data_IF_876458999494
#
_entry.id   IF_876458999494
#
_cell.length_a   1.000
_cell.length_b   1.000
_cell.length_c   1.000
_cell.angle_alpha   90.00
_cell.angle_beta   90.00
_cell.angle_gamma   90.00
#
_symmetry.space_group_name_H-M   'P 1'
#
loop_
_entity.id
_entity.type
_entity.pdbx_description
1 polymer ?
#
# COMPACT_ATOMS: atom_id res chain seq x y z
N UNK A 1 -8.33 0.87 11.97
CA UNK A 1 -8.56 0.32 12.94
C UNK A 1 -9.89 -0.92 12.29
N UNK A 2 -11.03 -0.38 11.77
CA UNK A 2 -12.31 -0.97 11.37
C UNK A 2 -12.12 -1.51 9.61
N UNK A 3 -11.49 -0.59 9.10
CA UNK A 3 -10.97 -1.28 7.56
C UNK A 3 -9.98 -2.63 7.57
N UNK A 4 -9.18 -2.65 8.26
CA UNK A 4 -8.58 -4.06 8.28
C UNK A 4 -9.33 -5.34 9.11
N UNK A 5 -10.44 -5.26 9.82
CA UNK A 5 -11.05 -5.89 9.94
C UNK A 5 -12.28 -6.47 9.39
N UNK A 6 -12.30 -5.65 8.06
CA UNK A 6 -13.32 -6.14 6.76
C UNK A 6 -12.73 -7.32 6.67
N UNK A 7 -13.78 -8.16 5.88
CA UNK A 7 -13.31 -9.70 5.09
C UNK A 7 -12.83 -9.20 3.39
N UNK A 8 -12.12 -8.64 3.74
CA UNK A 8 -10.72 -8.78 2.31
C UNK A 8 -11.02 -9.73 1.10
N UNK A 9 -11.54 -10.85 1.39
CA UNK A 9 -11.77 -11.89 0.61
C UNK A 9 -12.60 -11.31 -0.32
N UNK A 10 -14.10 -11.10 0.47
CA UNK A 10 -15.17 -10.39 -0.43
C UNK A 10 -15.00 -8.87 -0.81
N UNK A 11 -14.16 -7.87 0.10
CA UNK A 11 -13.93 -7.14 -0.70
C UNK A 11 -13.30 -7.17 -2.11
N UNK A 12 -11.79 -8.06 -2.29
CA UNK A 12 -11.58 -7.84 -3.23
C UNK A 12 -12.19 -8.77 -4.07
N UNK A 13 -13.08 -10.14 -4.22
CA UNK A 13 -13.52 -10.49 -5.22
C UNK A 13 -15.06 -9.41 -5.86
N UNK A 14 -15.60 -8.08 -4.82
CA UNK A 14 -16.33 -8.03 -5.03
C UNK A 14 -15.67 -6.52 -6.00
N UNK A 15 -14.63 -5.52 -5.83
CA UNK A 15 -13.64 -4.93 -6.63
C UNK A 15 -12.95 -5.70 -7.90
N UNK A 16 -12.83 -6.75 -7.75
CA UNK A 16 -12.71 -7.61 -8.94
C UNK A 16 -13.97 -7.47 -10.19
N UNK A 17 -14.81 -7.45 -9.69
CA UNK A 17 -16.12 -7.22 -11.00
C UNK A 17 -16.39 -5.88 -10.94
N UNK A 18 -16.03 -4.93 -10.37
CA UNK A 18 -16.45 -3.30 -10.43
C UNK A 18 -14.91 -2.49 -10.97
N UNK A 19 -13.92 -3.00 -10.94
CA UNK A 19 -13.13 -2.34 -11.81
C UNK A 19 -12.47 -2.88 -12.89
N UNK A 20 -13.29 -3.57 -13.29
CA UNK A 20 -13.01 -4.82 -14.77
C UNK A 20 -14.30 -4.04 -15.48
N UNK A 21 -13.30 -4.11 -17.03
CA UNK A 21 -14.95 -4.04 -17.96
C UNK A 21 -14.78 -5.59 -18.44
N UNK A 22 -13.77 -6.52 -17.84
CA UNK A 22 -14.13 -8.13 -18.34
C UNK A 22 -14.67 -9.17 -17.23
N UNK A 23 -14.68 -8.36 -15.57
CA UNK A 23 -15.27 -9.07 -14.90
C UNK A 23 -13.66 -9.61 -13.79
N UNK A 24 -12.66 -9.24 -14.11
CA UNK A 24 -11.54 -9.65 -12.64
C UNK A 24 -10.59 -8.48 -13.30
N UNK A 25 -9.98 -7.83 -12.42
CA UNK A 25 -8.84 -6.57 -12.08
C UNK A 25 -7.84 -6.99 -11.69
N UNK A 26 -7.73 -8.41 -11.39
CA UNK A 26 -6.53 -8.70 -11.77
C UNK A 26 -5.99 -9.04 -9.69
N UNK A 27 -6.92 -8.45 -8.84
CA UNK A 27 -6.66 -8.57 -7.68
C UNK A 27 -6.68 -9.71 -6.69
N UNK A 28 -5.54 -10.14 -5.82
CA UNK A 28 -4.83 -11.23 -5.10
C UNK A 28 -6.06 -11.28 -3.80
N UNK A 29 -6.80 -11.97 -3.76
CA UNK A 29 -7.63 -11.95 -2.62
C UNK A 29 -6.77 -12.62 -1.28
N UNK A 30 -5.71 -12.87 -1.40
CA UNK A 30 -5.09 -13.48 0.02
C UNK A 30 -4.37 -12.69 0.54
N UNK A 31 -4.15 -11.31 0.51
CA UNK A 31 -3.43 -10.44 0.94
C UNK A 31 -4.67 -9.28 1.49
N UNK A 32 -4.34 -9.25 2.43
CA UNK A 32 -4.89 -7.87 3.37
C UNK A 32 -4.42 -7.02 2.67
N UNK A 33 -5.41 -5.87 2.67
CA UNK A 33 -5.14 -4.48 1.91
C UNK A 33 -3.81 -3.61 2.51
N UNK A 34 -3.28 -2.90 1.98
CA UNK A 34 -2.16 -2.27 2.17
C UNK A 34 -2.29 -0.81 1.83
N UNK A 35 -3.43 0.09 3.17
CA UNK A 35 -3.81 1.54 2.35
C UNK A 35 -2.58 2.68 2.19
N UNK A 36 -0.94 2.72 2.88
CA UNK A 36 -0.53 3.41 2.97
C UNK A 36 0.80 2.60 3.30
N UNK A 37 1.83 3.27 2.84
CA UNK A 37 3.59 2.92 3.56
C UNK A 37 4.31 4.05 3.73
N UNK A 38 5.18 4.48 4.75
CA UNK A 38 5.50 5.75 5.71
C UNK A 38 5.05 6.13 6.72
N UNK A 39 5.93 7.30 7.13
CA UNK A 39 6.08 7.75 8.69
C UNK A 39 5.21 8.88 8.54
N UNK A 40 3.57 8.77 8.66
CA UNK A 40 2.37 9.63 8.20
C UNK A 40 2.97 10.74 9.33
N UNK A 41 2.95 10.66 10.80
CA UNK A 41 2.99 11.40 11.98
C UNK A 41 4.17 12.09 11.80
N UNK A 42 5.18 11.91 11.49
CA UNK A 42 6.71 13.17 10.95
C UNK A 42 6.42 14.02 9.84
N UNK A 43 5.48 13.82 9.18
CA UNK A 43 5.13 14.38 8.13
C UNK A 43 4.99 15.88 8.39
N UNK A 44 5.12 16.85 7.42
CA UNK A 44 5.42 18.40 7.79
C UNK A 44 4.45 18.95 7.04
N UNK A 45 3.62 20.01 7.17
CA UNK A 45 2.94 20.73 6.62
C UNK A 45 3.59 21.61 5.49
N UNK A 46 3.88 21.67 3.83
CA UNK A 46 4.56 22.39 2.97
C UNK A 46 5.81 22.34 3.22
N UNK A 47 6.11 20.52 3.73
CA UNK A 47 7.53 19.62 3.56
C UNK A 47 7.54 18.54 3.66
N UNK A 48 6.40 17.97 2.76
CA UNK A 48 5.98 16.19 2.37
C UNK A 48 5.50 16.37 0.97
N UNK A 49 5.73 14.73 0.82
CA UNK A 49 4.95 14.64 -0.62
C UNK A 49 4.15 13.37 -0.30
N UNK A 50 2.82 13.47 -0.80
CA UNK A 50 2.06 12.03 -1.39
C UNK A 50 2.35 11.34 -2.24
N UNK A 51 2.93 10.62 -2.46
CA UNK A 51 2.79 9.63 -3.60
C UNK A 51 1.13 8.59 -3.78
N UNK A 52 0.56 8.83 -4.72
CA UNK A 52 -0.63 8.39 -4.72
C UNK A 52 -0.59 7.30 -5.99
N UNK A 53 -0.98 6.10 -5.74
CA UNK A 53 -0.51 5.09 -6.18
C UNK A 53 -1.71 4.34 -6.74
N UNK A 54 -1.85 2.92 -7.67
CA UNK A 54 -2.93 1.97 -7.89
C UNK A 54 -2.18 0.81 -6.99
N UNK A 55 -2.87 0.40 -6.59
CA UNK A 55 -2.29 -1.06 -6.01
C UNK A 55 -1.21 -2.16 -6.21
N UNK A 56 -0.71 -2.13 -5.28
CA UNK A 56 0.56 -3.06 -5.07
C UNK A 56 0.67 -4.01 -6.13
N UNK A 57 1.78 -4.09 -6.70
CA UNK A 57 1.82 -5.54 -7.44
C UNK A 57 2.34 -6.41 -6.59
N UNK A 58 1.52 -7.53 -6.64
CA UNK A 58 1.84 -9.22 -6.35
C UNK A 58 3.41 -9.85 -6.81
N UNK A 59 4.39 -9.60 -5.89
CA UNK A 59 5.49 -9.86 -6.13
C UNK A 59 5.47 -11.43 -6.55
N UNK A 60 5.99 -12.01 -7.67
CA UNK A 60 6.60 -13.18 -7.97
C UNK A 60 6.70 -14.09 -7.17
N UNK A 61 6.53 -15.28 -6.95
CA UNK A 61 6.80 -16.63 -6.29
C UNK A 61 8.44 -16.63 -5.79
N UNK A 62 8.76 -16.80 -4.74
CA UNK A 62 10.28 -16.82 -4.12
C UNK A 62 10.89 -15.06 -4.27
N UNK A 63 10.47 -14.62 -4.45
CA UNK A 63 10.95 -13.27 -3.86
C UNK A 63 11.07 -12.92 -2.28
N UNK A 64 12.02 -12.04 -2.29
CA UNK A 64 12.28 -11.92 -0.75
C UNK A 64 10.89 -11.20 0.20
N UNK A 65 10.37 -10.26 -0.81
CA UNK A 65 9.14 -9.85 -0.41
C UNK A 65 8.17 -10.83 0.10
N UNK A 66 7.77 -11.95 -0.46
CA UNK A 66 7.25 -12.73 0.62
C UNK A 66 7.23 -12.87 2.16
N UNK A 67 8.57 -13.12 2.33
CA UNK A 67 9.03 -13.41 3.65
C UNK A 67 9.33 -12.17 4.71
N UNK A 68 9.34 -10.60 4.11
CA UNK A 68 10.19 -9.81 5.05
C UNK A 68 8.81 -8.59 4.98
N UNK A 69 8.06 -8.80 4.29
CA UNK A 69 6.71 -7.84 3.99
C UNK A 69 5.51 -8.31 4.60
N UNK A 70 5.12 -9.29 3.42
CA UNK A 70 3.85 -9.70 3.07
C UNK A 70 3.77 -10.62 4.21
N UNK A 71 4.19 -11.86 4.68
CA UNK A 71 3.42 -13.12 5.62
C UNK A 71 3.74 -12.17 6.82
N UNK A 72 4.64 -11.45 7.53
CA UNK A 72 4.54 -10.76 8.71
C UNK A 72 3.40 -10.13 8.53
N UNK A 73 3.00 -8.84 7.91
CA UNK A 73 1.90 -8.11 7.71
C UNK A 73 0.40 -9.06 7.49
N UNK A 74 0.24 -10.33 6.57
CA UNK A 74 -0.64 -11.36 7.13
C UNK A 74 -1.14 -11.85 8.46
N UNK A 75 -0.02 -12.66 8.97
CA UNK A 75 -0.06 -12.58 10.41
C UNK A 75 -0.48 -12.15 11.17
N UNK A 76 -0.22 -10.20 11.34
CA UNK A 76 -0.80 -9.87 12.06
C UNK A 76 -2.39 -8.74 11.63
N UNK A 77 -2.65 -9.14 10.85
CA UNK A 77 -3.81 -9.06 10.18
C UNK A 77 -4.78 -10.30 10.80
N UNK A 78 -4.24 -11.63 10.67
CA UNK A 78 -5.12 -12.48 11.67
C UNK A 78 -5.19 -12.69 12.77
N UNK A 79 -3.92 -12.39 12.96
CA UNK A 79 -4.40 -11.86 14.88
C UNK A 79 -4.98 -11.03 15.43
N UNK A 80 -4.85 -9.88 14.32
CA UNK A 80 -6.20 -8.98 15.28
C UNK A 80 -7.39 -9.30 14.39
N UNK A 81 -8.19 -10.30 13.52
CA UNK A 81 -9.22 -10.78 13.35
C UNK A 81 -9.94 -12.10 14.54
N UNK A 82 -8.83 -12.72 15.05
CA UNK A 82 -8.82 -13.55 15.86
C UNK A 82 -9.28 -12.91 17.46
N UNK A 83 -8.86 -11.72 17.55
CA UNK A 83 -9.44 -10.58 18.85
C UNK A 83 -8.42 -10.33 19.23
N UNK A 84 -7.12 -10.24 18.40
CA UNK A 84 -5.74 -9.78 19.27
C UNK A 84 -5.42 -8.07 18.71
N UNK A 85 -6.40 -7.13 19.97
CA UNK A 85 -6.00 -6.00 19.38
C UNK A 85 -4.80 -4.97 19.55
N UNK A 86 -3.92 -5.97 20.25
CA UNK A 86 -2.51 -5.35 20.05
C UNK A 86 -1.34 -5.51 18.73
N UNK A 87 -1.92 -6.87 17.80
CA UNK A 87 -1.54 -6.70 16.55
C UNK A 87 -1.49 -5.69 15.85
N UNK A 88 -3.16 -4.45 15.96
CA UNK A 88 -3.38 -3.78 15.01
C UNK A 88 -2.03 -2.61 15.24
N UNK A 89 -1.63 -2.10 16.54
CA UNK A 89 -0.46 -1.29 16.45
C UNK A 89 0.81 -1.87 15.66
N UNK A 90 1.12 -3.20 16.38
CA UNK A 90 2.02 -3.85 15.58
C UNK A 90 2.17 -3.64 14.18
N UNK A 91 0.89 -4.17 13.50
CA UNK A 91 0.65 -3.56 12.01
C UNK A 91 1.21 -2.48 11.67
N UNK A 92 0.35 -1.67 11.93
CA UNK A 92 1.15 -0.15 11.81
C UNK A 92 2.42 0.56 11.94
N UNK A 93 2.72 0.01 12.99
CA UNK A 93 4.34 0.37 13.06
C UNK A 93 5.19 0.26 11.98
N UNK A 94 4.69 -1.72 11.44
CA UNK A 94 5.39 -1.45 10.13
C UNK A 94 4.87 -1.23 8.83
N UNK A 95 4.09 -0.46 8.95
CA UNK A 95 3.56 0.77 7.70
C UNK A 95 4.05 1.97 8.19
N UNK A 96 4.30 2.51 9.25
CA UNK A 96 5.36 3.62 9.55
C UNK A 96 6.35 3.94 9.05
N UNK A 97 7.40 2.72 9.54
CA UNK A 97 8.55 2.29 9.63
C UNK A 97 8.88 1.87 8.34
N UNK A 98 7.97 1.60 7.10
CA UNK A 98 8.25 0.94 5.96
C UNK A 98 9.73 0.70 5.55
N UNK A 99 10.03 2.61 5.17
CA UNK A 99 11.07 2.73 4.67
C UNK A 99 12.24 2.70 5.55
N UNK A 100 12.12 2.70 7.06
CA UNK A 100 13.72 2.80 7.52
C UNK A 100 14.04 1.70 8.10
N UNK A 101 12.86 0.25 8.37
CA UNK A 101 13.01 -0.81 8.80
C UNK A 101 13.24 -2.03 7.83
N UNK A 102 14.44 -1.86 6.84
CA UNK A 102 14.94 -3.07 5.57
C UNK A 102 13.90 -3.54 4.64
N UNK A 103 12.72 -3.09 5.27
CA UNK A 103 11.71 -4.28 4.11
C UNK A 103 11.38 -3.66 2.85
N UNK A 104 11.61 -2.01 2.53
CA UNK A 104 11.09 -0.99 1.94
C UNK A 104 11.59 -1.94 0.71
N UNK A 105 10.94 -1.67 -0.93
CA UNK A 105 10.44 -2.21 -2.07
C UNK A 105 11.03 -0.59 -2.65
N UNK A 106 12.68 -0.90 -2.74
CA UNK A 106 13.57 0.58 -3.34
C UNK A 106 13.64 0.18 -4.69
N UNK A 107 13.39 -1.10 -5.49
CA UNK A 107 13.17 -1.11 -6.72
C UNK A 107 12.30 -0.27 -7.30
N UNK A 108 10.68 0.43 -6.67
CA UNK A 108 9.90 0.33 -6.66
C UNK A 108 9.99 1.95 -6.43
N UNK A 109 10.14 2.46 -5.42
CA UNK A 109 10.66 3.57 -4.73
C UNK A 109 11.65 4.33 -5.19
N UNK A 110 13.07 3.77 -5.49
CA UNK A 110 13.87 4.86 -6.35
C UNK A 110 13.98 5.56 -6.88
N UNK A 111 13.02 4.85 -8.05
CA UNK A 111 12.59 5.70 -9.06
C UNK A 111 11.83 7.11 -9.01
N UNK A 112 11.03 7.16 -8.15
CA UNK A 112 10.11 8.14 -8.07
C UNK A 112 10.74 8.95 -7.10
N UNK A 113 11.73 8.48 -6.18
CA UNK A 113 12.67 9.51 -5.09
C UNK A 113 13.63 10.25 -5.87
N UNK A 114 14.07 10.01 -6.91
CA UNK A 114 14.75 10.26 -7.58
C UNK A 114 14.11 11.70 -8.13
N UNK A 115 13.11 11.99 -8.47
CA UNK A 115 12.55 12.98 -9.13
C UNK A 115 11.79 14.11 -7.78
N UNK A 116 12.09 13.29 -6.55
CA UNK A 116 11.19 14.07 -5.32
C UNK A 116 12.78 14.75 -4.85
N UNK A 117 14.02 14.13 -5.16
CA UNK A 117 15.53 14.35 -4.51
C UNK A 117 16.01 15.92 -5.47
N UNK A 118 15.30 15.73 -6.66
CA UNK A 118 16.07 16.28 -7.88
C UNK A 118 15.18 18.11 -8.07
N UNK A 119 13.89 17.82 -7.74
CA UNK A 119 13.17 19.26 -7.40
C UNK A 119 12.73 19.55 -6.19
N UNK A 120 12.17 18.70 -5.45
CA UNK A 120 11.66 19.22 -4.15
C UNK A 120 13.06 19.51 -2.93
N UNK A 121 13.43 18.26 -2.49
CA UNK A 121 14.31 17.94 -1.72
C UNK A 121 15.52 18.28 -2.30
N UNK A 122 16.17 18.94 -2.58
CA UNK A 122 17.49 19.28 -3.31
C UNK A 122 18.60 19.02 -2.39
N UNK A 123 18.75 18.79 -1.27
CA UNK A 123 19.55 18.43 0.11
C UNK A 123 19.64 17.24 0.56
N UNK A 124 19.12 16.62 0.08
CA UNK A 124 18.65 14.72 0.74
C UNK A 124 18.89 14.17 -0.57
N UNK A 125 19.32 12.56 -0.37
CA UNK A 125 19.14 11.26 -0.88
C UNK A 125 18.11 11.02 -1.34
N UNK A 126 17.71 10.33 -2.41
CA UNK A 126 16.10 9.91 -2.44
C UNK A 126 15.17 8.71 -1.99
N UNK A 127 16.34 8.48 -0.75
CA UNK A 127 16.09 7.43 0.31
C UNK A 127 15.59 7.73 1.68
N UNK A 128 16.38 9.49 2.03
CA UNK A 128 16.34 10.07 3.24
C UNK A 128 14.87 10.48 2.86
N UNK A 129 15.08 11.35 1.43
CA UNK A 129 13.31 11.83 1.63
C UNK A 129 11.87 10.83 1.60
N UNK A 130 11.91 9.45 0.83
CA UNK A 130 11.25 8.75 1.62
C UNK A 130 11.26 8.47 3.11
N UNK A 131 11.97 8.60 4.04
CA UNK A 131 12.27 8.31 5.39
C UNK A 131 11.66 9.09 6.05
N UNK A 132 11.72 10.83 5.49
CA UNK A 132 11.20 11.87 6.21
C UNK A 132 10.34 12.61 5.58
N UNK A 133 10.34 12.70 4.53
CA UNK A 133 9.61 13.61 3.80
C UNK A 133 8.21 13.20 2.78
N UNK A 134 8.25 11.64 2.68
CA UNK A 134 7.08 11.46 1.75
C UNK A 134 6.64 10.23 2.08
N UNK A 135 5.40 10.01 2.00
CA UNK A 135 4.32 8.57 2.25
C UNK A 135 4.00 8.29 0.40
N UNK A 136 3.69 7.07 0.83
CA UNK A 136 2.76 6.45 -0.37
C UNK A 136 1.31 5.89 0.08
N UNK A 137 -0.03 6.22 -0.53
CA UNK A 137 -1.24 6.16 -0.08
C UNK A 137 -1.40 5.08 -1.90
N UNK A 138 -1.96 4.08 -1.83
CA UNK A 138 -2.84 3.74 -2.83
C UNK A 138 -4.70 3.58 -3.01
N UNK A 139 -5.09 4.29 -3.84
CA UNK A 139 -6.31 4.72 -3.87
C UNK A 139 -7.46 3.13 -3.95
N UNK A 140 -6.43 2.09 -4.85
CA UNK A 140 -7.30 0.66 -4.51
C UNK A 140 -6.07 0.13 -3.65
N UNK A 141 -6.49 -0.30 -2.37
CA UNK A 141 -5.25 -0.63 -1.50
C UNK A 141 -5.04 -2.47 -1.86
N UNK A 142 -5.60 -2.77 -2.31
CA UNK A 142 -5.36 -4.61 -2.97
C UNK A 142 -4.24 -4.82 -3.63
N UNK A 143 -3.76 -5.82 -3.45
CA UNK A 143 -2.45 -6.45 -4.16
C UNK A 143 -3.35 -6.80 -5.50
N UNK A 144 -2.38 -6.44 -6.85
CA UNK A 144 -2.83 -7.31 -7.75
C UNK A 144 -1.66 -8.11 -8.78
N UNK A 145 -2.31 -9.12 -9.55
CA UNK A 145 -1.21 -9.86 -10.32
C UNK A 145 -0.69 -8.71 -11.92
N UNK A 146 -2.07 -7.62 -12.52
CA UNK A 146 -1.08 -6.78 -13.12
C UNK A 146 -2.20 -5.93 -12.58
N UNK A 147 -1.55 -4.05 -13.22
CA UNK A 147 -2.66 -3.63 -13.30
C UNK A 147 -3.48 -2.93 -14.50
N UNK A 148 -2.97 -3.67 -15.33
CA UNK A 148 -3.31 -3.34 -16.75
C UNK A 148 -4.95 -3.79 -16.76
N UNK A 149 -5.48 -4.59 -15.70
CA UNK A 149 -6.85 -5.31 -15.74
C UNK A 149 -7.64 -4.13 -15.24
N UNK A 150 -6.86 -3.15 -14.96
CA UNK A 150 -8.12 -2.12 -14.01
C UNK A 150 -8.49 -1.26 -14.89
N UNK A 151 -9.81 -0.89 -14.95
CA UNK A 151 -10.45 0.27 -15.86
C UNK A 151 -9.84 1.50 -14.94
N UNK A 152 -9.89 2.57 -15.71
CA UNK A 152 -9.64 4.08 -14.82
C UNK A 152 -10.11 4.83 -14.77
N UNK A 153 -11.35 4.61 -15.33
CA UNK A 153 -12.81 5.44 -15.49
C UNK A 153 -13.55 5.31 -14.11
N UNK A 154 -13.49 3.68 -14.32
CA UNK A 154 -14.68 2.98 -12.97
C UNK A 154 -14.03 3.26 -11.47
N UNK A 155 -12.62 3.19 -11.53
CA UNK A 155 -11.83 3.72 -10.18
C UNK A 155 -11.88 5.19 -9.40
N UNK A 156 -12.33 5.86 -10.56
CA UNK A 156 -12.61 7.41 -10.45
C UNK A 156 -14.13 7.90 -10.23
N UNK A 157 -15.03 6.81 -10.34
CA UNK A 157 -16.21 6.88 -10.09
C UNK A 157 -16.37 6.10 -8.99
N UNK A 158 -16.17 4.84 -8.59
CA UNK A 158 -15.72 4.23 -6.97
C UNK A 158 -15.18 4.72 -6.51
N UNK A 159 -13.84 5.63 -5.98
CA UNK A 159 -13.15 6.45 -5.20
C UNK A 159 -13.92 7.47 -5.11
N UNK A 160 -14.88 8.04 -6.13
CA UNK A 160 -16.14 9.09 -5.71
C UNK A 160 -17.56 9.06 -4.56
N UNK A 161 -17.30 7.45 -4.90
CA UNK A 161 -18.81 7.03 -4.62
C UNK A 161 -18.47 5.63 -3.41
N UNK A 162 -17.98 5.16 -3.11
CA UNK A 162 -17.29 4.18 -1.89
C UNK A 162 -17.69 4.82 -0.34
N UNK A 163 -18.99 3.89 -0.26
CA UNK A 163 -18.54 4.49 1.44
C UNK A 163 -17.73 3.65 2.22
N UNK A 164 -16.78 4.20 2.75
CA UNK A 164 -15.48 3.59 3.51
C UNK A 164 -15.70 2.54 4.72
#
# INVERSE_FOLDING_TARGET
>A
MQFMLRDHGADTDRLNQILSSSGDAGLVRRMPPIPFTGDIESMQQGDCACLLGINPLWPAPGKPAHETELRPAMRLIKRLRAGDRSAFAEYMRTRMTYFSSGIANWGHFDKVGHGYAEHFFTSEDKRSVWESHAFAMDVVPYFSRDATSLDRDRIVEQASSDPA
#
